data_IF_545855793434
#
_entry.id   IF_545855793434
#
_cell.length_a   1.000
_cell.length_b   1.000
_cell.length_c   1.000
_cell.angle_alpha   90.00
_cell.angle_beta   90.00
_cell.angle_gamma   90.00
#
_symmetry.space_group_name_H-M   'P 1'
#
loop_
_entity.id
_entity.type
_entity.pdbx_description
1 polymer ?
#
# COMPACT_ATOMS: atom_id res chain seq x y z
N UNK A 1 -8.34 -9.52 -8.22
CA UNK A 1 -9.65 -8.97 -9.07
C UNK A 1 -10.87 -8.04 -8.63
N UNK A 2 -11.44 -7.76 -9.02
CA UNK A 2 -12.75 -6.24 -8.38
C UNK A 2 -13.51 -6.75 -9.53
N UNK A 3 -14.77 -6.59 -9.32
CA UNK A 3 -15.76 -7.60 -10.16
C UNK A 3 -16.33 -6.60 -10.59
N UNK A 4 -16.85 -5.50 -9.97
CA UNK A 4 -17.85 -4.40 -9.95
C UNK A 4 -16.95 -3.48 -11.10
N UNK A 5 -17.47 -2.85 -11.80
CA UNK A 5 -17.04 -1.74 -12.49
C UNK A 5 -16.95 -0.06 -12.12
N UNK A 6 -17.52 -0.22 -10.46
CA UNK A 6 -17.57 0.58 -9.64
C UNK A 6 -18.26 0.62 -8.61
N UNK A 7 -17.58 0.87 -7.25
CA UNK A 7 -18.09 1.14 -5.69
C UNK A 7 -18.98 2.65 -5.77
N UNK A 8 -19.87 2.99 -5.49
CA UNK A 8 -20.59 3.94 -5.77
C UNK A 8 -20.57 4.27 -7.05
N UNK A 9 -19.59 6.16 -7.06
CA UNK A 9 -18.77 6.72 -8.32
C UNK A 9 -17.89 6.31 -8.92
N UNK A 10 -17.17 5.90 -7.72
CA UNK A 10 -15.68 5.43 -7.45
C UNK A 10 -15.07 4.17 -8.59
N UNK A 11 -14.78 4.53 -10.05
CA UNK A 11 -14.25 3.40 -10.79
C UNK A 11 -12.85 2.49 -9.55
N UNK A 12 -13.11 1.05 -9.97
CA UNK A 12 -12.85 0.12 -9.33
C UNK A 12 -11.40 0.17 -9.76
N UNK A 13 -11.36 0.10 -11.44
CA UNK A 13 -9.67 0.50 -11.82
C UNK A 13 -8.74 1.34 -11.22
N UNK A 14 -9.26 1.97 -10.76
CA UNK A 14 -8.64 3.05 -10.38
C UNK A 14 -7.41 3.05 -8.72
N UNK A 15 -8.05 1.58 -8.26
CA UNK A 15 -7.52 1.24 -6.90
C UNK A 15 -6.27 1.13 -7.52
N UNK A 16 -5.71 0.27 -8.29
CA UNK A 16 -4.82 -0.16 -8.98
C UNK A 16 -3.37 1.62 -9.70
N UNK A 17 -4.18 1.83 -10.34
CA UNK A 17 -3.39 2.97 -10.67
C UNK A 17 -3.29 4.20 -9.49
N UNK A 18 -3.78 4.64 -8.56
CA UNK A 18 -3.64 5.27 -7.72
C UNK A 18 -2.34 4.37 -6.66
N UNK A 19 -2.44 2.86 -6.36
CA UNK A 19 -1.32 2.60 -5.85
C UNK A 19 0.16 2.30 -6.75
N UNK A 20 -0.21 2.31 -7.56
CA UNK A 20 1.14 2.32 -8.87
C UNK A 20 1.71 4.13 -9.17
N UNK A 21 0.90 4.72 -9.19
CA UNK A 21 1.29 6.05 -8.70
C UNK A 21 1.95 6.31 -7.75
N UNK A 22 1.14 6.25 -6.44
CA UNK A 22 1.77 6.37 -5.16
C UNK A 22 3.12 5.34 -5.06
N UNK A 23 2.89 4.27 -5.05
CA UNK A 23 4.43 3.18 -5.21
C UNK A 23 5.49 4.12 -5.94
N UNK A 24 5.44 4.70 -7.50
CA UNK A 24 6.10 5.22 -7.53
C UNK A 24 6.68 6.81 -7.42
N UNK A 25 5.72 7.32 -6.73
CA UNK A 25 6.27 8.75 -5.91
C UNK A 25 6.90 8.77 -4.79
N UNK A 26 6.68 7.45 -3.85
CA UNK A 26 7.14 7.72 -2.47
C UNK A 26 8.77 6.87 -2.87
N UNK A 27 8.78 6.51 -3.88
CA UNK A 27 9.79 5.22 -4.26
C UNK A 27 9.88 4.52 -3.39
N UNK A 28 8.35 3.66 -3.52
CA UNK A 28 8.68 2.58 -2.60
C UNK A 28 8.04 1.44 -3.16
N UNK A 29 8.84 -0.02 -3.08
CA UNK A 29 8.04 -1.22 -3.23
C UNK A 29 6.96 -1.55 -2.98
N UNK A 30 5.87 -1.71 -3.36
CA UNK A 30 4.51 -1.93 -2.75
C UNK A 30 3.87 -3.34 -3.44
N UNK A 31 3.88 -4.38 -2.65
CA UNK A 31 3.20 -5.35 -2.45
C UNK A 31 1.31 -5.88 -2.07
N UNK A 32 0.51 -5.41 -2.93
CA UNK A 32 -0.70 -5.71 -2.28
C UNK A 32 -1.78 -7.00 -3.06
N UNK A 33 -2.23 -7.45 -1.96
CA UNK A 33 -3.16 -9.24 -2.76
C UNK A 33 -4.28 -9.14 -1.42
N UNK A 34 -5.50 -8.95 -2.14
CA UNK A 34 -6.92 -9.11 -1.43
C UNK A 34 -7.51 -10.33 -1.75
N UNK A 35 -7.84 -10.82 -0.28
CA UNK A 35 -9.49 -12.17 -0.59
C UNK A 35 -10.45 -11.45 -0.43
N UNK A 36 -11.69 -11.76 -0.80
CA UNK A 36 -12.95 -11.64 -0.43
C UNK A 36 -14.00 -11.17 -1.76
N UNK A 37 -15.56 -11.03 -1.32
CA UNK A 37 -16.49 -11.30 -2.38
C UNK A 37 -16.97 -9.81 -2.35
N UNK A 38 -17.13 -9.29 -1.71
CA UNK A 38 -17.37 -7.54 -1.66
C UNK A 38 -16.54 -6.28 -1.76
N UNK A 39 -16.47 -5.91 -3.24
CA UNK A 39 -15.62 -5.05 -3.94
C UNK A 39 -15.55 -3.79 -2.63
N UNK A 40 -16.42 -3.30 -2.58
CA UNK A 40 -16.14 -2.04 -1.26
C UNK A 40 -15.08 -2.14 -0.07
N UNK A 41 -15.62 -3.80 0.34
CA UNK A 41 -14.85 -4.24 2.11
C UNK A 41 -13.38 -3.96 0.79
N UNK A 42 -12.97 -4.96 0.24
CA UNK A 42 -11.62 -5.24 -0.18
C UNK A 42 -11.02 -4.14 -0.92
N UNK A 43 -11.50 -2.94 -1.36
CA UNK A 43 -10.92 -1.69 -1.34
C UNK A 43 -10.89 -1.10 -0.11
N UNK A 44 -11.49 -1.05 0.62
CA UNK A 44 -11.05 -0.76 2.34
C UNK A 44 -10.43 -1.38 2.95
N UNK A 45 -10.71 -2.83 3.05
CA UNK A 45 -8.92 -3.49 3.85
C UNK A 45 -7.67 -3.23 2.53
N UNK A 46 -7.55 -3.18 1.31
CA UNK A 46 -6.19 -2.50 0.52
C UNK A 46 -6.05 -1.01 1.64
N UNK A 47 -6.48 0.02 1.71
CA UNK A 47 -6.50 1.25 2.19
C UNK A 47 -5.71 0.85 3.63
N UNK A 48 -6.86 0.31 4.28
CA UNK A 48 -6.74 0.29 6.34
C UNK A 48 -5.64 -0.93 5.87
N UNK A 49 -5.07 -2.00 5.54
CA UNK A 49 -3.56 -2.82 5.12
C UNK A 49 -2.74 -1.91 4.87
N UNK A 50 -2.45 -0.80 3.91
CA UNK A 50 -1.89 -0.13 3.33
C UNK A 50 -1.49 0.66 4.23
N UNK A 51 -2.01 1.43 5.14
CA UNK A 51 -1.85 2.70 6.30
C UNK A 51 -1.27 1.76 7.38
N UNK A 52 -1.91 0.76 7.67
CA UNK A 52 -1.21 0.18 8.67
C UNK A 52 0.71 -0.26 8.55
N UNK A 53 0.93 -1.14 7.48
CA UNK A 53 2.14 -1.25 6.91
C UNK A 53 2.55 -0.38 6.34
N UNK A 54 2.61 0.72 6.27
CA UNK A 54 3.06 2.26 6.17
C UNK A 54 3.24 2.87 7.23
N UNK A 55 2.89 3.03 8.14
CA UNK A 55 2.76 3.55 9.34
C UNK A 55 4.38 2.47 10.12
N UNK A 56 3.73 1.49 9.97
CA UNK A 56 5.03 0.20 10.24
C UNK A 56 6.21 0.47 9.74
N UNK A 57 6.45 0.63 8.76
CA UNK A 57 7.66 0.83 7.72
C UNK A 57 8.51 2.48 7.99
N UNK A 58 7.66 2.89 8.22
CA UNK A 58 7.91 4.71 8.70
C UNK A 58 8.53 5.16 9.99
N UNK A 59 8.09 4.04 10.78
CA UNK A 59 8.48 4.21 12.23
C UNK A 59 10.06 4.17 12.80
N UNK A 60 10.51 5.01 13.85
CA UNK A 60 11.95 4.81 14.06
C UNK A 60 12.09 3.52 14.51
N UNK A 61 13.11 2.59 14.38
CA UNK A 61 13.58 1.78 15.25
C UNK A 61 14.32 1.94 16.02
N UNK A 62 14.39 1.54 17.40
CA UNK A 62 15.50 2.05 17.98
C UNK A 62 16.52 1.06 18.28
N UNK A 63 16.21 -0.55 17.75
CA UNK A 63 16.94 -1.12 17.82
C UNK A 63 18.63 -1.06 16.90
N UNK A 64 17.59 -0.26 15.67
CA UNK A 64 18.64 0.11 14.61
C UNK A 64 19.82 1.49 14.77
N UNK A 65 19.43 1.78 15.95
CA UNK A 65 20.42 3.13 16.54
C UNK A 65 21.12 4.33 15.56
N UNK A 66 19.74 4.51 14.57
CA UNK A 66 20.05 5.75 13.91
C UNK A 66 20.55 5.22 12.46
N UNK A 67 21.11 3.54 12.31
CA UNK A 67 21.94 3.38 11.33
C UNK A 67 20.50 3.25 9.54
N UNK A 68 21.20 3.59 8.55
CA UNK A 68 20.50 3.30 6.86
C UNK A 68 20.50 1.71 7.26
N UNK A 69 18.87 1.23 7.11
CA UNK A 69 18.61 0.08 7.24
C UNK A 69 18.97 -0.99 5.59
N UNK A 70 20.48 -0.97 5.48
CA UNK A 70 20.73 -1.52 3.75
C UNK A 70 22.66 -1.59 3.98
N UNK A 71 22.54 -3.10 3.87
CA UNK A 71 23.94 -3.51 3.59
C UNK A 71 24.54 -2.83 2.62
N UNK A 72 24.28 -1.79 1.68
CA UNK A 72 25.19 -0.94 0.55
C UNK A 72 25.41 0.42 1.29
N UNK A 73 24.68 0.67 2.58
CA UNK A 73 24.60 2.11 3.25
C UNK A 73 24.04 3.04 2.58
N UNK A 74 23.18 3.01 1.71
CA UNK A 74 22.34 3.58 0.80
C UNK A 74 20.94 3.22 0.43
N UNK A 75 19.91 3.81 0.55
CA UNK A 75 18.39 3.44 0.07
C UNK A 75 18.43 4.68 -1.30
#
# INVERSE_FOLDING_TARGET
KFKREKVGEFPTELVEEFFRGLASGLKANLYIKVKGKNDHHKIEAIFKSFAKALNEACRLDERNNGRIPSTKGII
#
